data_IF_571391514495
#
_entry.id   IF_571391514495
#
_cell.length_a   1.000
_cell.length_b   1.000
_cell.length_c   1.000
_cell.angle_alpha   90.00
_cell.angle_beta   90.00
_cell.angle_gamma   90.00
#
_symmetry.space_group_name_H-M   'P 1'
#
loop_
_entity.id
_entity.type
_entity.pdbx_description
1 polymer ?
#
# COMPACT_ATOMS: atom_id res chain seq x y z
N UNK A 1 56.42 0.62 -55.33
CA UNK A 1 55.52 0.03 -55.88
C UNK A 1 54.96 -1.34 -55.44
N UNK A 2 54.27 -1.00 -54.64
CA UNK A 2 53.34 -0.62 -53.87
C UNK A 2 53.00 -0.78 -52.55
N UNK A 3 53.00 0.61 -51.94
CA UNK A 3 51.88 0.50 -50.69
C UNK A 3 50.89 1.30 -50.58
N UNK A 4 50.08 1.08 -50.79
CA UNK A 4 48.23 1.80 -50.77
C UNK A 4 47.20 1.22 -50.07
N UNK A 5 47.00 1.66 -48.54
CA UNK A 5 46.10 1.78 -48.05
C UNK A 5 45.78 3.48 -46.64
N UNK A 6 45.47 4.17 -47.10
CA UNK A 6 44.64 4.88 -46.35
C UNK A 6 43.52 4.51 -45.57
N UNK A 7 43.81 3.96 -44.39
CA UNK A 7 43.28 3.90 -42.87
C UNK A 7 42.00 4.87 -42.83
N UNK A 8 40.96 4.40 -43.54
CA UNK A 8 39.68 5.19 -42.80
C UNK A 8 39.12 5.30 -41.28
N UNK A 9 39.38 6.93 -40.99
CA UNK A 9 38.73 6.78 -39.91
C UNK A 9 37.50 7.25 -39.74
N UNK A 10 36.77 6.24 -39.49
CA UNK A 10 35.02 6.18 -39.57
C UNK A 10 35.02 6.88 -37.64
N UNK A 11 34.82 8.17 -37.54
CA UNK A 11 34.60 8.78 -36.35
C UNK A 11 33.09 8.26 -36.10
N UNK A 12 32.14 6.78 -35.80
CA UNK A 12 31.54 6.54 -35.52
C UNK A 12 30.85 6.48 -33.46
N UNK A 13 29.75 7.99 -34.12
CA UNK A 13 29.34 8.31 -32.47
C UNK A 13 28.76 7.15 -31.80
N UNK A 14 29.16 6.54 -30.71
CA UNK A 14 28.57 5.49 -29.87
C UNK A 14 28.04 5.75 -28.73
N UNK A 15 27.27 7.21 -28.66
CA UNK A 15 26.57 7.05 -27.28
C UNK A 15 25.44 6.59 -27.26
N UNK A 16 25.98 5.60 -25.95
CA UNK A 16 25.43 4.39 -25.63
C UNK A 16 24.23 4.92 -25.03
N UNK A 17 22.76 5.36 -25.57
CA UNK A 17 22.07 4.86 -25.20
C UNK A 17 21.68 3.30 -24.31
N UNK A 18 21.65 3.44 -23.30
CA UNK A 18 21.31 2.39 -22.21
C UNK A 18 20.19 2.46 -22.67
N UNK A 19 19.87 1.07 -22.75
CA UNK A 19 18.37 0.63 -22.73
C UNK A 19 18.45 0.52 -21.16
N UNK A 20 17.98 1.75 -20.10
CA UNK A 20 17.39 1.66 -19.04
C UNK A 20 16.31 0.80 -18.68
N UNK A 21 16.74 -0.74 -18.00
CA UNK A 21 15.90 -1.77 -18.25
C UNK A 21 15.00 -1.67 -16.97
N UNK A 22 13.52 -1.36 -17.65
CA UNK A 22 12.15 -1.01 -17.23
C UNK A 22 12.23 -2.24 -15.83
N UNK A 23 12.63 -2.64 -15.56
CA UNK A 23 12.78 -3.72 -14.19
C UNK A 23 11.75 -3.32 -12.97
N UNK A 24 10.51 -3.58 -13.07
CA UNK A 24 9.57 -3.45 -11.67
C UNK A 24 10.03 -4.29 -10.69
N UNK A 25 10.61 -3.88 -9.41
CA UNK A 25 10.62 -5.14 -8.63
C UNK A 25 9.51 -5.22 -8.01
N UNK A 26 8.52 -6.58 -7.70
CA UNK A 26 7.60 -6.69 -6.98
C UNK A 26 7.36 -7.26 -4.94
N UNK A 27 7.25 -6.23 -4.55
CA UNK A 27 7.56 -6.49 -2.97
C UNK A 27 6.17 -6.62 -2.12
N UNK A 28 6.27 -8.41 -1.32
CA UNK A 28 4.51 -8.58 -1.05
C UNK A 28 3.69 -9.61 -2.42
N UNK A 29 2.96 -10.03 -2.07
CA UNK A 29 2.43 -11.09 -2.73
C UNK A 29 0.85 -10.98 -2.79
N UNK A 30 0.20 -10.06 -2.20
CA UNK A 30 -1.27 -9.62 -2.40
C UNK A 30 -1.46 -8.41 -2.78
N UNK A 31 -2.13 -8.60 -3.87
CA UNK A 31 -3.05 -8.30 -4.83
C UNK A 31 -4.64 -8.41 -4.97
N UNK A 32 -5.93 -7.88 -3.61
CA UNK A 32 -6.82 -8.14 -3.90
C UNK A 32 -7.67 -7.88 -5.13
N UNK A 33 -7.82 -9.29 -6.14
CA UNK A 33 -8.99 -7.99 -7.77
C UNK A 33 -10.11 -8.00 -7.41
N UNK A 34 -10.48 -8.14 -6.18
CA UNK A 34 -12.27 -7.96 -5.58
C UNK A 34 -12.13 -7.58 -4.29
N UNK A 35 -13.31 -6.90 -3.77
CA UNK A 35 -13.39 -7.15 -2.51
C UNK A 35 -14.00 -8.63 -1.66
N UNK A 36 -14.48 -9.24 -2.02
CA UNK A 36 -14.65 -10.64 -1.92
C UNK A 36 -13.32 -11.08 -1.30
N UNK A 37 -11.98 -11.28 -2.38
CA UNK A 37 -10.46 -11.54 -2.03
C UNK A 37 -10.19 -10.72 -1.57
N UNK A 38 -10.49 -9.47 -1.11
CA UNK A 38 -9.50 -8.48 0.28
C UNK A 38 -10.48 -9.34 1.47
N UNK A 39 -11.56 -9.22 1.39
CA UNK A 39 -12.04 -9.46 2.91
C UNK A 39 -11.67 -11.29 3.10
N UNK A 40 -11.87 -12.38 2.22
CA UNK A 40 -11.36 -13.50 2.71
C UNK A 40 -9.72 -13.56 3.29
N UNK A 41 -8.95 -12.77 2.40
CA UNK A 41 -7.68 -12.78 2.71
C UNK A 41 -7.48 -12.39 4.21
N UNK A 42 -8.30 -10.82 4.34
CA UNK A 42 -8.54 -9.98 5.76
C UNK A 42 -8.28 -11.31 6.76
N UNK A 43 -10.43 -11.73 6.39
CA UNK A 43 -10.42 -12.97 7.65
C UNK A 43 -10.04 -13.89 8.27
N UNK A 44 -9.06 -14.44 6.87
CA UNK A 44 -8.02 -15.16 6.72
C UNK A 44 -6.81 -14.84 8.32
N UNK A 45 -6.79 -14.14 8.43
CA UNK A 45 -5.64 -13.44 9.13
C UNK A 45 -6.18 -13.12 10.72
N UNK A 46 -6.85 -13.35 11.12
CA UNK A 46 -7.64 -13.17 12.35
C UNK A 46 -6.88 -14.16 13.73
N UNK A 47 -6.88 -15.93 13.03
CA UNK A 47 -6.01 -16.18 14.07
C UNK A 47 -4.30 -16.38 13.85
N UNK A 48 -3.93 -15.91 13.07
CA UNK A 48 -2.56 -15.13 13.07
C UNK A 48 -2.24 -14.01 14.16
N UNK A 49 -2.79 -13.06 13.50
CA UNK A 49 -3.00 -12.23 14.26
C UNK A 49 -3.13 -12.11 15.91
N UNK A 50 -4.29 -12.75 16.52
CA UNK A 50 -4.32 -13.16 17.70
C UNK A 50 -3.26 -13.95 17.99
N UNK A 51 -2.13 -14.99 17.29
CA UNK A 51 -1.34 -15.76 17.88
C UNK A 51 0.07 -15.01 17.60
N UNK A 52 0.33 -13.63 17.14
CA UNK A 52 1.21 -12.85 17.29
C UNK A 52 1.25 -12.37 18.18
N UNK A 53 0.18 -11.47 18.46
CA UNK A 53 -0.57 -10.56 19.91
C UNK A 53 -0.19 -11.38 21.38
N UNK A 54 -0.27 -12.68 21.48
CA UNK A 54 -0.15 -13.26 22.60
C UNK A 54 1.07 -14.20 22.56
N UNK A 55 1.57 -14.15 21.84
CA UNK A 55 3.41 -14.58 21.64
C UNK A 55 4.14 -13.01 22.22
N UNK A 56 3.96 -11.89 21.60
CA UNK A 56 4.43 -10.52 22.42
C UNK A 56 3.67 -10.60 23.87
N UNK A 57 2.54 -10.81 24.11
CA UNK A 57 2.14 -10.18 25.74
C UNK A 57 2.66 -11.50 26.56
N UNK A 58 3.34 -12.20 25.74
CA UNK A 58 3.97 -13.83 26.62
C UNK A 58 5.34 -13.47 26.75
N UNK A 59 6.15 -12.96 25.77
CA UNK A 59 6.96 -12.52 25.95
C UNK A 59 7.78 -11.11 26.86
N UNK A 60 6.50 -10.46 26.47
CA UNK A 60 6.40 -9.30 27.79
C UNK A 60 6.08 -9.52 29.54
N UNK A 61 6.04 -10.88 29.31
CA UNK A 61 5.67 -11.65 30.47
C UNK A 61 4.30 -11.00 31.46
N UNK A 62 3.49 -10.83 30.42
CA UNK A 62 2.03 -10.36 31.05
C UNK A 62 1.42 -11.37 31.49
N UNK A 63 1.09 -11.26 32.75
CA UNK A 63 0.37 -12.07 33.47
C UNK A 63 -1.10 -12.37 32.56
N UNK A 64 -2.13 -13.41 33.72
CA UNK A 64 -3.52 -13.64 33.13
C UNK A 64 -4.32 -12.53 32.93
N UNK A 65 -4.57 -11.91 34.14
CA UNK A 65 -5.35 -10.41 34.50
C UNK A 65 -4.87 -9.32 33.47
N UNK A 66 -3.63 -9.07 33.75
CA UNK A 66 -3.20 -7.94 32.28
C UNK A 66 -3.44 -8.30 31.38
N UNK A 67 -3.04 -9.97 30.61
CA UNK A 67 -3.43 -10.11 29.30
C UNK A 67 -4.78 -9.98 29.25
N UNK A 68 -5.89 -10.42 29.87
CA UNK A 68 -7.16 -10.55 29.64
C UNK A 68 -7.52 -8.29 29.55
N UNK A 69 -6.73 -7.57 30.60
CA UNK A 69 -7.34 -6.60 30.53
C UNK A 69 -6.16 -5.66 29.19
N UNK A 70 -5.22 -6.05 28.94
CA UNK A 70 -4.23 -4.77 27.99
C UNK A 70 -5.05 -5.66 26.13
N UNK A 71 -4.78 -7.04 26.08
CA UNK A 71 -5.14 -7.47 25.04
C UNK A 71 -6.64 -7.73 24.48
N UNK A 72 -7.50 -6.61 24.01
CA UNK A 72 -8.51 -6.45 23.51
C UNK A 72 -8.70 -6.64 22.28
N UNK A 73 -10.04 -7.08 21.55
CA UNK A 73 -10.26 -7.16 20.36
C UNK A 73 -9.69 -6.22 19.60
N UNK A 74 -9.71 -4.32 20.04
CA UNK A 74 -8.62 -3.79 19.19
C UNK A 74 -7.45 -3.96 18.68
N UNK A 75 -6.81 -4.57 19.53
CA UNK A 75 -5.50 -5.26 20.00
C UNK A 75 -5.48 -5.85 18.59
N UNK A 76 -5.77 -7.12 18.89
CA UNK A 76 -5.54 -7.74 17.70
C UNK A 76 -6.39 -7.51 16.37
N UNK A 77 -7.04 -6.47 16.45
CA UNK A 77 -7.95 -6.05 15.29
C UNK A 77 -6.52 -4.74 14.33
N UNK A 78 -5.72 -4.32 15.29
CA UNK A 78 -4.73 -3.40 15.02
C UNK A 78 -3.39 -4.64 14.34
N UNK A 79 -3.19 -5.76 15.03
CA UNK A 79 -1.89 -6.58 14.34
C UNK A 79 -2.62 -7.19 12.68
N UNK A 80 -3.57 -7.63 13.18
CA UNK A 80 -4.32 -7.87 11.38
C UNK A 80 -4.53 -6.84 10.04
N UNK A 81 -4.96 -5.69 10.83
CA UNK A 81 -4.67 -4.44 9.99
C UNK A 81 -3.14 -4.59 9.31
N UNK A 82 -2.63 -4.62 10.20
CA UNK A 82 -0.81 -4.31 9.84
C UNK A 82 -0.43 -5.55 9.09
N UNK A 83 -0.49 -7.19 9.67
CA UNK A 83 -0.44 -7.99 8.43
C UNK A 83 -0.79 -7.87 7.70
N UNK A 84 -2.24 -7.80 7.14
CA UNK A 84 -2.99 -7.68 5.79
C UNK A 84 -2.16 -6.28 4.98
N UNK A 85 -1.72 -5.39 5.43
CA UNK A 85 -1.12 -4.58 5.09
C UNK A 85 0.56 -4.96 4.16
N UNK A 86 1.33 -5.80 5.38
CA UNK A 86 2.64 -5.88 5.06
C UNK A 86 2.34 -7.55 3.94
N UNK A 87 1.50 -7.55 3.93
CA UNK A 87 1.11 -8.68 2.77
C UNK A 87 1.13 -7.93 1.18
N UNK A 88 0.58 -6.79 1.27
CA UNK A 88 0.27 -6.76 -0.10
C UNK A 88 1.60 -6.27 -1.08
N UNK A 89 1.56 -6.50 -2.67
CA UNK A 89 2.23 -6.37 -3.22
C UNK A 89 2.18 -4.97 -3.64
N UNK A 90 3.66 -4.51 -3.64
CA UNK A 90 4.16 -3.34 -4.04
C UNK A 90 5.19 -3.14 -5.12
N UNK A 91 4.90 -2.70 -6.07
CA UNK A 91 5.50 -2.15 -7.26
C UNK A 91 6.67 -1.22 -6.74
N UNK A 92 8.17 -1.35 -7.00
CA UNK A 92 9.15 -0.68 -7.16
C UNK A 92 9.54 -0.33 -8.55
N UNK A 93 9.67 1.08 -8.65
CA UNK A 93 10.99 0.81 -10.36
C UNK A 93 11.39 2.33 -10.16
N UNK A 94 11.56 3.19 -11.38
CA UNK A 94 11.89 4.40 -11.62
C UNK A 94 10.45 5.23 -11.67
N UNK A 95 11.16 6.19 -11.61
CA UNK A 95 9.95 7.52 -12.34
C UNK A 95 9.56 7.25 -13.38
N UNK A 96 10.08 7.01 -14.79
CA UNK A 96 9.23 6.99 -15.51
C UNK A 96 9.08 5.51 -16.46
N UNK A 97 9.13 4.70 -15.60
CA UNK A 97 8.41 3.38 -15.50
C UNK A 97 6.95 3.70 -14.76
N UNK A 98 7.34 4.24 -13.81
CA UNK A 98 5.61 4.72 -12.73
C UNK A 98 5.09 5.78 -13.75
N UNK A 99 5.50 6.39 -14.36
CA UNK A 99 4.59 7.63 -14.86
C UNK A 99 4.21 7.06 -16.30
N UNK A 100 4.96 6.09 -17.06
CA UNK A 100 4.13 4.86 -18.27
C UNK A 100 3.23 4.24 -17.76
N UNK A 101 3.03 3.85 -16.80
CA UNK A 101 2.40 2.88 -16.00
C UNK A 101 1.29 3.81 -15.54
N UNK A 102 1.29 5.18 -15.21
CA UNK A 102 0.03 6.01 -14.39
C UNK A 102 -0.98 6.65 -15.94
N UNK A 103 -0.06 6.83 -16.80
CA UNK A 103 -0.41 7.15 -18.12
C UNK A 103 -1.57 6.61 -18.72
N UNK A 104 -1.30 5.31 -18.17
CA UNK A 104 -2.14 4.35 -18.72
C UNK A 104 -3.23 3.58 -17.65
N UNK A 105 -3.16 4.11 -16.78
CA UNK A 105 -4.52 3.86 -15.12
C UNK A 105 -5.48 4.74 -15.37
N UNK A 106 -6.42 4.19 -15.26
CA UNK A 106 -7.63 4.57 -15.68
C UNK A 106 -8.17 5.20 -14.22
N UNK A 107 -7.36 4.84 -13.19
CA UNK A 107 -8.02 5.33 -11.75
C UNK A 107 -7.43 6.26 -10.79
N UNK A 108 -7.91 6.45 -10.09
CA UNK A 108 -6.96 7.79 -9.40
C UNK A 108 -5.51 6.75 -8.57
N UNK A 109 -4.51 7.68 -8.72
CA UNK A 109 -3.54 7.53 -7.70
C UNK A 109 -3.34 8.37 -7.28
N UNK A 110 -2.70 8.24 -5.65
CA UNK A 110 -2.25 9.02 -4.62
C UNK A 110 -1.08 8.65 -4.36
N UNK A 111 -0.08 9.89 -4.93
CA UNK A 111 1.19 9.83 -4.91
C UNK A 111 1.93 10.61 -3.39
N UNK A 112 2.51 10.36 -2.63
CA UNK A 112 3.02 11.28 -1.88
C UNK A 112 5.10 11.07 -1.62
N UNK A 113 5.42 12.30 -1.12
CA UNK A 113 6.67 12.72 -1.63
C UNK A 113 6.97 13.54 -2.81
N UNK A 114 7.97 13.97 -3.09
CA UNK A 114 8.59 14.84 -3.97
C UNK A 114 8.85 14.37 -5.36
N UNK A 115 8.42 15.09 -6.38
CA UNK A 115 8.53 14.91 -7.85
C UNK A 115 9.80 15.16 -8.09
N UNK A 116 11.12 15.62 -7.55
CA UNK A 116 12.42 15.75 -7.84
C UNK A 116 13.09 14.45 -7.28
N UNK A 117 12.42 13.13 -7.58
CA UNK A 117 12.34 11.96 -6.99
C UNK A 117 12.51 10.73 -7.97
N UNK A 118 13.86 10.01 -8.37
CA UNK A 118 13.62 9.05 -9.71
C UNK A 118 12.92 7.40 -9.43
N UNK A 119 12.80 7.29 -7.98
CA UNK A 119 11.84 5.94 -7.49
C UNK A 119 10.93 5.80 -7.07
N UNK A 120 10.28 5.21 -7.30
CA UNK A 120 8.72 5.15 -6.99
C UNK A 120 8.29 3.64 -6.14
N UNK A 121 7.76 3.69 -5.18
CA UNK A 121 7.37 2.49 -4.55
C UNK A 121 5.29 2.50 -5.07
N UNK A 122 4.55 2.21 -5.56
CA UNK A 122 3.11 2.21 -5.70
C UNK A 122 2.21 0.57 -5.40
N UNK A 123 1.10 0.73 -4.99
CA UNK A 123 0.47 -0.63 -4.67
C UNK A 123 -0.51 0.28 -5.79
N UNK A 124 -1.55 -1.13 -6.45
CA UNK A 124 -2.74 -1.46 -7.29
C UNK A 124 -3.65 -2.07 -6.60
N UNK A 125 -4.66 -1.63 -6.40
CA UNK A 125 -6.00 -2.00 -6.12
C UNK A 125 -7.14 -2.42 -6.95
N UNK A 126 -7.08 -2.80 -7.82
CA UNK A 126 -8.27 -3.31 -8.55
C UNK A 126 -9.52 -3.63 -7.83
N UNK A 127 -9.99 -4.25 -7.12
CA UNK A 127 -10.63 -3.99 -5.83
C UNK A 127 -11.33 -2.13 -6.00
N UNK A 128 -10.73 -1.53 -5.80
CA UNK A 128 -10.94 0.27 -5.43
C UNK A 128 -10.71 1.06 -6.62
N UNK A 129 -10.51 0.43 -7.71
CA UNK A 129 -10.01 1.01 -8.82
C UNK A 129 -9.46 2.13 -8.45
N UNK A 130 -8.22 1.87 -7.44
CA UNK A 130 -7.42 2.78 -7.67
C UNK A 130 -5.72 2.87 -6.92
N UNK A 131 -5.40 3.46 -6.77
CA UNK A 131 -3.46 3.16 -6.43
C UNK A 131 -3.09 3.81 -5.19
N UNK A 132 -2.18 3.92 -4.70
CA UNK A 132 -1.17 4.99 -3.84
C UNK A 132 0.46 4.79 -4.14
N UNK A 133 0.95 5.65 -4.51
CA UNK A 133 2.75 5.72 -4.46
C UNK A 133 3.40 6.47 -3.76
N UNK A 134 4.46 6.27 -2.90
CA UNK A 134 5.98 7.03 -2.59
C UNK A 134 6.84 6.92 -3.12
N UNK A 135 7.34 8.28 -3.41
CA UNK A 135 8.72 8.30 -4.11
C UNK A 135 9.66 8.66 -2.83
N UNK A 136 11.10 7.90 -3.15
CA UNK A 136 12.20 7.84 -2.48
C UNK A 136 13.55 7.93 -3.55
N UNK A 137 14.59 8.19 -3.14
CA UNK A 137 15.82 8.13 -3.70
C UNK A 137 16.34 6.52 -3.19
N UNK A 138 16.98 6.99 -2.15
CA UNK A 138 17.77 5.71 -1.60
C UNK A 138 17.65 4.96 -0.26
N UNK A 139 15.94 4.78 0.09
CA UNK A 139 14.95 4.11 1.33
C UNK A 139 14.17 3.19 0.23
N UNK A 140 14.21 2.06 -0.43
CA UNK A 140 13.24 1.77 -1.10
C UNK A 140 12.33 0.80 0.27
N UNK A 141 12.77 0.53 1.11
CA UNK A 141 11.88 -0.44 2.66
C UNK A 141 10.85 0.48 2.79
N UNK A 142 11.49 2.16 3.51
CA UNK A 142 10.61 2.95 3.93
C UNK A 142 9.91 3.28 2.86
N UNK A 143 10.02 3.46 1.45
CA UNK A 143 9.07 4.09 0.39
C UNK A 143 8.06 2.58 0.34
N UNK A 144 8.05 1.65 0.63
CA UNK A 144 6.92 0.34 0.38
C UNK A 144 6.40 -0.01 1.63
N UNK A 145 7.02 0.53 3.16
CA UNK A 145 6.28 0.43 3.86
C UNK A 145 5.03 1.56 4.30
N UNK A 146 5.60 3.01 3.48
CA UNK A 146 4.78 4.20 3.42
C UNK A 146 3.71 3.83 2.32
N UNK A 147 4.09 3.09 1.69
CA UNK A 147 3.33 2.19 0.42
C UNK A 147 2.16 1.61 0.62
N UNK A 148 2.51 0.79 1.74
CA UNK A 148 1.43 -0.25 2.15
C UNK A 148 0.67 0.44 3.22
N UNK A 149 1.05 1.19 4.33
CA UNK A 149 0.32 1.92 5.69
C UNK A 149 -0.75 2.72 4.52
N UNK A 150 -0.65 3.52 3.09
CA UNK A 150 -0.89 4.60 2.41
C UNK A 150 -2.22 3.18 2.14
N UNK A 151 -2.04 2.33 1.40
CA UNK A 151 -2.78 1.64 1.04
C UNK A 151 -4.09 1.10 1.82
N UNK A 152 -3.19 0.07 2.94
CA UNK A 152 -4.34 -0.23 3.86
C UNK A 152 -5.58 1.21 4.62
N UNK A 153 -4.56 2.34 4.67
CA UNK A 153 -5.40 3.44 5.35
C UNK A 153 -7.05 4.06 4.28
N UNK A 154 -6.45 4.03 3.12
CA UNK A 154 -6.90 4.54 2.28
C UNK A 154 -7.97 4.28 1.21
N UNK A 155 -7.49 2.39 0.81
CA UNK A 155 -8.23 1.56 -0.44
C UNK A 155 -8.93 0.81 0.69
N UNK A 156 -8.66 -0.17 1.58
CA UNK A 156 -9.27 -1.08 2.57
C UNK A 156 -9.92 -0.86 3.73
N UNK A 157 -9.82 0.05 4.42
CA UNK A 157 -9.85 0.26 5.69
C UNK A 157 -11.50 0.10 5.91
N UNK A 158 -11.80 1.68 5.22
CA UNK A 158 -13.41 1.63 5.43
C UNK A 158 -14.07 0.51 4.89
N UNK A 159 -13.35 -0.48 3.83
CA UNK A 159 -14.30 -1.53 3.96
C UNK A 159 -14.17 -3.04 4.11
N UNK A 160 -13.11 -2.85 4.60
CA UNK A 160 -12.89 -4.01 5.77
C UNK A 160 -12.99 -4.34 7.22
N UNK A 161 -12.41 -2.89 7.58
CA UNK A 161 -12.98 -2.80 9.54
C UNK A 161 -14.27 -1.65 9.43
N UNK A 162 -14.67 -0.90 8.57
CA UNK A 162 -15.72 -0.17 8.10
C UNK A 162 -17.45 -1.27 8.01
N UNK A 163 -17.67 -1.42 9.17
CA UNK A 163 -19.40 -1.79 8.96
C UNK A 163 -20.17 -1.06 9.78
N UNK A 164 -19.91 0.71 9.50
CA UNK A 164 -20.07 1.91 10.78
C UNK A 164 -20.01 3.21 9.69
N UNK A 165 -20.11 3.27 8.43
CA UNK A 165 -20.88 4.63 8.02
C UNK A 165 -22.03 4.61 7.85
N UNK A 166 -22.90 4.01 8.05
CA UNK A 166 -24.27 4.65 8.43
C UNK A 166 -25.39 4.55 9.64
N UNK A 167 -24.87 5.04 10.63
CA UNK A 167 -25.82 5.74 11.84
C UNK A 167 -25.62 7.00 12.35
N UNK A 168 -25.50 7.81 10.93
CA UNK A 168 -26.10 9.40 11.47
C UNK A 168 -27.00 9.73 10.27
N UNK A 169 -28.54 9.08 10.29
CA UNK A 169 -29.34 9.98 10.07
C UNK A 169 -30.66 9.81 10.94
N UNK A 170 -31.29 9.90 11.89
CA UNK A 170 -32.08 9.74 13.02
C UNK A 170 -32.51 10.33 13.99
N UNK A 171 -32.43 11.44 13.37
CA UNK A 171 -33.16 12.81 14.13
C UNK A 171 -34.79 13.00 14.00
N UNK A 172 -35.38 11.72 15.02
CA UNK A 172 -36.81 12.21 15.27
C UNK A 172 -37.11 12.27 16.97
N UNK A 173 -37.68 13.82 16.54
CA UNK A 173 -38.78 13.73 18.26
C UNK A 173 -38.01 15.33 19.20
N UNK A 174 -38.42 16.63 18.54
CA UNK A 174 -39.57 16.90 20.17
C UNK A 174 -40.63 17.47 19.37
N UNK A 175 -41.48 17.01 20.08
CA UNK A 175 -43.17 17.20 19.74
C UNK A 175 -42.79 18.43 20.42
N UNK A 176 -43.22 19.57 20.52
CA UNK A 176 -43.37 21.02 20.93
C UNK A 176 -44.74 21.07 21.50
N UNK A 177 -44.93 20.57 22.70
CA UNK A 177 -46.40 20.46 23.30
C UNK A 177 -46.91 21.73 23.94
N UNK A 178 -47.69 22.02 23.56
CA UNK A 178 -48.30 23.28 24.47
C UNK A 178 -48.01 23.54 25.86
N UNK A 179 -47.88 25.58 26.28
CA UNK A 179 -48.05 25.72 27.67
C UNK A 179 -49.09 26.95 26.86
N UNK A 180 -50.52 26.76 27.83
CA UNK A 180 -51.25 27.86 28.07
C UNK A 180 -50.70 29.22 28.45
N UNK A 181 -51.82 29.76 27.52
CA UNK A 181 -52.32 31.34 28.15
C UNK A 181 -52.79 32.25 27.27
#
# INVERSE_FOLDING_TARGET
>A
MPDDSPADASGNDQKGVAAATTEVEVRGRCEPDSWADAADRYESLGPTAQSVVRETARAMNFERSEYDERVTASVVETARQTLFAEALAVRVADSETFEAWHEAFAGDVRVAGSDAVERVAWHVSPAAGAAVAATFQNEPEAAVGTARRMAFNRLYRDRLVGGASSRRDGGTGSDGSEADE
#
